data_IF_975490672616
#
_entry.id   IF_975490672616
#
_cell.length_a   1.000
_cell.length_b   1.000
_cell.length_c   1.000
_cell.angle_alpha   90.00
_cell.angle_beta   90.00
_cell.angle_gamma   90.00
#
_symmetry.space_group_name_H-M   'P 1'
#
loop_
_entity.id
_entity.type
_entity.pdbx_description
1 polymer ?
#
# COMPACT_ATOMS: atom_id res chain seq x y z
N UNK A 1 -46.65 -29.38 22.16
CA UNK A 1 -47.26 -30.20 20.56
C UNK A 1 -47.70 -28.21 20.23
N UNK A 2 -47.67 -27.69 20.33
CA UNK A 2 -46.45 -28.06 18.24
C UNK A 2 -45.10 -27.92 18.01
N UNK A 3 -44.29 -28.86 17.55
CA UNK A 3 -43.01 -28.80 17.45
C UNK A 3 -43.02 -27.14 16.07
N UNK A 4 -41.74 -26.59 16.15
CA UNK A 4 -41.10 -25.65 14.78
C UNK A 4 -39.84 -26.54 14.98
N UNK A 5 -40.15 -26.87 13.24
CA UNK A 5 -39.15 -27.73 12.66
C UNK A 5 -38.08 -26.45 12.75
N UNK A 6 -36.84 -26.59 12.68
CA UNK A 6 -35.62 -26.01 12.31
C UNK A 6 -35.66 -25.87 10.95
N UNK A 7 -35.27 -24.99 9.83
CA UNK A 7 -35.08 -25.22 9.08
C UNK A 7 -33.60 -24.78 8.15
N UNK A 8 -32.69 -25.59 7.40
CA UNK A 8 -31.47 -25.52 7.39
C UNK A 8 -31.03 -24.15 7.03
N UNK A 9 -29.85 -24.10 7.71
CA UNK A 9 -29.12 -22.61 6.87
C UNK A 9 -28.51 -22.75 6.09
N UNK A 10 -29.39 -22.67 4.77
CA UNK A 10 -28.39 -22.32 3.56
C UNK A 10 -27.32 -21.56 3.34
N UNK A 11 -25.87 -22.05 3.45
CA UNK A 11 -24.75 -21.50 3.43
C UNK A 11 -24.68 -20.07 2.18
N UNK A 12 -25.41 -19.05 2.29
CA UNK A 12 -24.96 -17.83 0.91
C UNK A 12 -23.72 -17.61 0.55
N UNK A 13 -23.59 -18.51 -0.48
CA UNK A 13 -22.18 -18.32 -1.61
C UNK A 13 -22.34 -16.55 -1.74
N UNK A 14 -21.60 -15.90 -1.74
CA UNK A 14 -21.73 -14.44 -2.02
C UNK A 14 -20.46 -14.29 -2.54
N UNK A 15 -20.04 -14.24 -3.74
CA UNK A 15 -19.27 -13.36 -4.69
C UNK A 15 -20.01 -12.66 -4.55
N UNK A 16 -20.03 -11.53 -4.33
CA UNK A 16 -20.84 -10.09 -4.30
C UNK A 16 -19.83 -9.48 -5.55
N UNK A 17 -19.43 -9.82 -6.64
CA UNK A 17 -19.48 -8.38 -7.70
C UNK A 17 -19.65 -7.07 -7.32
N UNK A 18 -18.96 -6.12 -6.62
CA UNK A 18 -19.57 -5.07 -6.45
C UNK A 18 -19.51 -3.73 -8.12
N UNK A 19 -20.60 -4.01 -8.46
CA UNK A 19 -21.15 -3.22 -9.41
C UNK A 19 -21.63 -2.10 -8.95
N UNK A 20 -20.90 -0.55 -9.19
CA UNK A 20 -21.46 0.86 -8.53
C UNK A 20 -22.18 0.96 -9.12
N UNK A 21 -23.32 1.75 -8.56
CA UNK A 21 -24.00 2.56 -8.86
C UNK A 21 -24.22 3.69 -10.03
N UNK A 22 -24.19 3.96 -10.88
CA UNK A 22 -23.44 4.76 -11.61
C UNK A 22 -24.19 5.87 -11.75
N UNK A 23 -24.38 7.53 -11.68
CA UNK A 23 -25.12 8.44 -11.83
C UNK A 23 -25.43 8.70 -13.37
N UNK A 24 -26.73 9.22 -13.51
CA UNK A 24 -26.91 9.58 -14.73
C UNK A 24 -25.80 10.68 -15.75
N UNK A 25 -25.60 10.54 -16.53
CA UNK A 25 -24.80 11.20 -17.38
C UNK A 25 -24.75 13.23 -17.03
N UNK A 26 -25.92 13.47 -16.71
CA UNK A 26 -26.22 14.81 -16.20
C UNK A 26 -25.60 15.10 -14.89
N UNK A 27 -26.28 13.88 -14.06
CA UNK A 27 -25.65 14.33 -12.35
C UNK A 27 -24.58 13.67 -12.28
N UNK A 28 -23.81 12.87 -13.16
CA UNK A 28 -22.36 12.54 -12.77
C UNK A 28 -21.53 13.84 -13.33
N UNK A 29 -21.62 14.50 -14.44
CA UNK A 29 -21.42 15.97 -14.81
C UNK A 29 -21.65 16.59 -13.92
N UNK A 30 -22.73 17.51 -13.15
CA UNK A 30 -22.46 17.94 -12.57
C UNK A 30 -21.84 18.00 -11.34
N UNK A 31 -22.06 16.55 -10.63
CA UNK A 31 -21.22 16.22 -9.20
C UNK A 31 -19.63 16.52 -9.50
N UNK A 32 -18.96 15.93 -10.87
CA UNK A 32 -17.68 15.92 -11.21
C UNK A 32 -17.33 17.54 -11.62
N UNK A 33 -18.21 18.49 -11.85
CA UNK A 33 -17.87 19.80 -11.73
C UNK A 33 -18.09 20.57 -10.49
N UNK A 34 -18.95 20.45 -9.69
CA UNK A 34 -18.83 21.00 -8.40
C UNK A 34 -17.12 20.26 -7.84
N UNK A 35 -16.91 19.31 -7.55
CA UNK A 35 -15.73 18.13 -7.29
C UNK A 35 -14.85 18.98 -7.64
N UNK A 36 -14.36 19.30 -8.83
CA UNK A 36 -13.74 20.05 -10.09
C UNK A 36 -13.47 21.68 -9.20
N UNK A 37 -14.72 22.30 -8.80
CA UNK A 37 -14.67 23.60 -8.21
C UNK A 37 -14.32 23.61 -7.05
N UNK A 38 -14.48 23.05 -6.00
CA UNK A 38 -13.68 22.15 -4.74
C UNK A 38 -11.58 22.01 -4.50
N UNK A 39 -12.00 21.66 -5.66
CA UNK A 39 -10.42 21.42 -6.23
C UNK A 39 -9.93 22.34 -6.33
N UNK A 40 -10.25 23.51 -7.46
CA UNK A 40 -9.71 24.63 -7.49
C UNK A 40 -9.46 25.03 -7.01
N UNK A 41 -10.65 25.53 -5.98
CA UNK A 41 -10.45 26.53 -4.39
C UNK A 41 -8.74 25.87 -3.44
N UNK A 42 -9.01 24.57 -3.59
CA UNK A 42 -7.62 24.09 -2.91
C UNK A 42 -6.24 23.92 -3.23
N UNK A 43 -6.62 24.16 -4.69
CA UNK A 43 -5.50 24.14 -5.37
C UNK A 43 -4.95 25.67 -5.19
N UNK A 44 -5.92 26.55 -5.06
CA UNK A 44 -5.41 27.94 -4.56
C UNK A 44 -5.01 27.93 -3.38
N UNK A 45 -5.18 27.26 -2.26
CA UNK A 45 -5.18 27.34 -0.41
C UNK A 45 -3.80 26.58 -0.74
N UNK A 46 -2.98 25.27 -1.67
CA UNK A 46 -2.26 25.20 -1.94
C UNK A 46 -1.05 25.78 -2.24
N UNK A 47 -0.95 26.25 -3.14
CA UNK A 47 -0.08 27.24 -3.98
C UNK A 47 0.11 28.50 -2.77
N UNK A 48 -0.79 29.18 -2.29
CA UNK A 48 -0.28 29.83 -1.27
C UNK A 48 0.27 29.20 0.07
N UNK A 49 0.55 28.40 0.57
CA UNK A 49 1.02 27.36 1.19
C UNK A 49 0.12 27.11 2.67
N UNK A 50 -1.07 26.93 2.53
CA UNK A 50 -1.91 26.82 3.73
C UNK A 50 -2.58 25.04 2.96
N UNK A 51 -1.40 24.90 3.35
CA UNK A 51 -1.71 23.01 3.54
C UNK A 51 -2.54 22.39 4.19
N UNK A 52 -3.16 22.75 4.96
CA UNK A 52 -4.12 22.86 5.98
C UNK A 52 -5.67 22.81 5.35
N UNK A 53 -5.55 23.82 4.81
CA UNK A 53 -6.81 24.44 4.19
C UNK A 53 -6.99 23.57 2.95
N UNK A 54 -6.19 23.65 1.73
CA UNK A 54 -6.08 22.66 0.99
C UNK A 54 -6.32 21.43 1.03
N UNK A 55 -6.03 20.82 2.19
CA UNK A 55 -6.71 19.24 2.74
C UNK A 55 -7.99 19.23 2.64
N UNK A 56 -8.62 20.02 3.51
CA UNK A 56 -10.07 20.07 3.37
C UNK A 56 -10.27 20.55 2.15
N UNK A 57 -10.68 21.07 1.28
CA UNK A 57 -10.77 21.69 0.28
C UNK A 57 -10.69 20.59 -0.78
N UNK A 58 -9.82 19.85 -0.57
CA UNK A 58 -9.89 18.15 -1.68
C UNK A 58 -10.72 17.36 -0.94
N UNK A 59 -10.58 16.95 0.70
CA UNK A 59 -11.58 16.15 1.24
C UNK A 59 -12.88 16.84 0.92
N UNK A 60 -13.28 17.85 0.99
CA UNK A 60 -14.70 18.65 -0.04
C UNK A 60 -15.19 18.04 -1.19
N UNK A 61 -13.99 18.24 -2.26
CA UNK A 61 -13.72 17.27 -3.25
C UNK A 61 -13.94 15.79 -3.22
N UNK A 62 -13.77 15.09 -2.93
CA UNK A 62 -13.89 13.93 -2.42
C UNK A 62 -15.33 13.24 -2.27
N UNK A 63 -15.83 14.20 -1.28
CA UNK A 63 -17.00 13.76 -0.60
C UNK A 63 -18.36 13.93 -1.81
N UNK A 64 -17.87 14.90 -2.69
CA UNK A 64 -19.07 14.77 -4.05
C UNK A 64 -18.51 14.27 -4.92
N UNK A 65 -17.00 13.50 -5.24
CA UNK A 65 -17.07 13.15 -6.23
C UNK A 65 -17.23 11.95 -6.28
N UNK A 66 -17.88 11.12 -7.66
CA UNK A 66 -18.63 9.64 -7.85
C UNK A 66 -17.56 8.72 -7.47
N UNK A 67 -17.70 7.83 -6.68
CA UNK A 67 -16.88 6.50 -6.13
C UNK A 67 -16.97 5.87 -7.47
N UNK A 68 -16.85 6.07 -8.48
CA UNK A 68 -16.57 5.08 -9.55
C UNK A 68 -15.63 5.75 -10.40
N UNK A 69 -15.42 7.09 -10.35
CA UNK A 69 -14.83 8.15 -11.06
C UNK A 69 -13.27 7.91 -10.24
N UNK A 70 -12.81 6.93 -11.18
CA UNK A 70 -11.51 6.28 -9.84
C UNK A 70 -9.80 7.01 -9.93
N UNK A 71 -10.02 7.94 -11.43
CA UNK A 71 -8.89 8.70 -11.62
C UNK A 71 -9.13 9.84 -10.84
N UNK A 72 -10.34 11.00 -10.97
CA UNK A 72 -11.13 11.95 -10.01
C UNK A 72 -10.40 11.48 -8.91
N UNK A 73 -11.03 10.73 -7.76
CA UNK A 73 -9.94 10.18 -6.43
C UNK A 73 -8.92 10.21 -6.24
N UNK A 74 -8.38 9.54 -7.09
CA UNK A 74 -6.71 9.34 -7.37
C UNK A 74 -5.92 10.55 -7.31
N UNK A 75 -6.61 11.62 -8.42
CA UNK A 75 -6.12 12.97 -8.25
C UNK A 75 -5.91 13.69 -6.72
N UNK A 76 -7.26 14.00 -6.31
CA UNK A 76 -7.58 14.28 -5.39
C UNK A 76 -6.70 13.77 -3.62
N UNK A 77 -6.98 12.62 -4.01
CA UNK A 77 -5.81 11.56 -2.85
C UNK A 77 -4.18 12.06 -2.81
N UNK A 78 -3.85 11.88 -4.61
CA UNK A 78 -2.45 12.27 -4.53
C UNK A 78 -2.20 13.39 -4.16
N UNK A 79 -2.88 14.43 -4.41
CA UNK A 79 -2.54 16.09 -4.32
C UNK A 79 -2.68 16.30 -2.30
N UNK A 80 -3.81 15.67 -1.51
CA UNK A 80 -4.12 15.62 0.07
C UNK A 80 -2.56 15.10 -0.04
N UNK A 81 -1.85 14.00 -0.35
CA UNK A 81 -0.38 13.24 -0.09
C UNK A 81 0.67 14.55 -0.32
N UNK A 82 0.52 15.04 -1.26
CA UNK A 82 1.22 16.25 -1.41
C UNK A 82 1.27 17.45 -0.68
N UNK A 83 0.13 17.86 0.38
CA UNK A 83 0.08 18.50 1.36
C UNK A 83 0.71 17.90 2.99
N UNK A 84 0.67 16.66 2.83
CA UNK A 84 1.28 15.88 3.90
C UNK A 84 2.67 15.96 4.28
N UNK A 85 3.11 16.04 2.46
CA UNK A 85 4.18 16.09 2.46
C UNK A 85 5.10 17.16 2.62
N UNK A 86 4.74 18.13 2.63
CA UNK A 86 5.10 19.69 2.61
C UNK A 86 4.66 20.22 4.02
N UNK A 87 4.03 19.31 4.67
CA UNK A 87 3.34 19.22 6.42
C UNK A 87 4.37 18.27 6.94
N UNK A 88 5.37 17.56 6.47
CA UNK A 88 6.25 16.61 6.89
C UNK A 88 5.25 15.60 7.73
N UNK A 89 4.03 15.04 7.99
CA UNK A 89 3.18 14.39 8.09
C UNK A 89 3.41 13.04 7.68
N UNK A 90 4.52 11.86 7.40
CA UNK A 90 4.67 11.38 6.83
C UNK A 90 4.08 10.32 6.48
N UNK A 91 3.18 9.46 8.02
CA UNK A 91 2.08 8.91 7.77
C UNK A 91 0.94 9.03 6.97
N UNK A 92 0.12 10.19 6.97
CA UNK A 92 -0.47 10.78 6.31
C UNK A 92 -0.45 10.79 5.00
N UNK A 93 0.79 10.86 4.44
CA UNK A 93 1.08 11.32 3.40
C UNK A 93 1.34 9.74 2.75
N UNK A 94 1.85 8.81 3.51
CA UNK A 94 1.75 7.42 2.75
C UNK A 94 0.33 7.10 2.98
N UNK A 95 -0.21 7.03 4.12
CA UNK A 95 -2.05 6.78 3.17
C UNK A 95 -2.82 7.34 2.67
N UNK A 96 -2.56 8.67 2.20
CA UNK A 96 -3.07 9.23 0.99
C UNK A 96 -2.29 8.94 -0.20
N UNK A 97 -1.03 8.57 -0.22
CA UNK A 97 -0.88 8.05 -1.92
C UNK A 97 -1.34 6.53 -1.76
N UNK A 98 -1.00 5.38 -0.76
CA UNK A 98 -1.35 4.26 -1.24
C UNK A 98 -3.18 4.42 -1.26
N UNK A 99 -3.90 5.34 -1.03
CA UNK A 99 -5.24 5.08 -1.03
C UNK A 99 -5.20 5.76 -2.59
N UNK A 100 -4.33 6.24 -3.25
CA UNK A 100 -4.48 6.98 -4.49
C UNK A 100 -4.31 5.80 -5.73
N UNK A 101 -3.01 5.30 -5.07
CA UNK A 101 -2.69 3.54 -5.85
C UNK A 101 -3.70 2.86 -6.17
N UNK A 102 -4.40 2.63 -4.94
CA UNK A 102 -5.46 1.80 -5.08
C UNK A 102 -6.45 1.62 -6.00
N UNK A 103 -6.72 3.45 -5.78
CA UNK A 103 -7.45 3.80 -7.04
C UNK A 103 -7.65 3.48 -8.43
N UNK A 104 -5.90 3.89 -8.32
CA UNK A 104 -5.48 3.74 -9.72
C UNK A 104 -5.51 2.20 -10.47
N UNK A 105 -4.64 1.22 -9.32
CA UNK A 105 -4.83 -0.32 -9.49
C UNK A 105 -5.99 -1.00 -9.77
N UNK A 106 -7.45 -0.39 -9.50
CA UNK A 106 -8.60 -0.33 -9.95
C UNK A 106 -8.89 -0.70 -11.43
N UNK A 107 -8.32 0.60 -12.02
CA UNK A 107 -8.16 0.72 -13.08
C UNK A 107 -7.30 -0.25 -14.34
N UNK A 108 -6.38 -0.32 -13.65
CA UNK A 108 -5.31 -0.45 -14.32
C UNK A 108 -4.46 -1.64 -13.21
N UNK A 109 -5.07 -3.17 -13.02
CA UNK A 109 -4.36 -3.69 -11.83
C UNK A 109 -3.22 -4.00 -12.44
N UNK A 110 -2.15 -4.31 -11.23
CA UNK A 110 -0.80 -4.88 -11.50
C UNK A 110 -0.83 -6.16 -11.95
N UNK A 111 0.26 -6.93 -12.79
CA UNK A 111 -0.07 -7.91 -13.24
C UNK A 111 0.09 -9.09 -12.00
N UNK A 112 -0.38 -9.81 -12.05
CA UNK A 112 -1.22 -10.63 -10.91
C UNK A 112 0.86 -11.08 -10.34
N UNK A 113 1.23 -11.16 -9.20
CA UNK A 113 2.10 -11.99 -9.10
C UNK A 113 1.78 -13.67 -9.14
N UNK A 114 1.56 -14.31 -9.34
CA UNK A 114 1.95 -15.59 -9.21
C UNK A 114 2.35 -15.94 -8.22
N UNK A 115 1.97 -16.41 -7.44
CA UNK A 115 2.05 -16.64 -5.63
C UNK A 115 2.10 -18.36 -6.15
N UNK A 116 3.11 -18.83 -6.30
CA UNK A 116 3.57 -20.04 -6.62
C UNK A 116 3.27 -21.33 -5.64
N UNK A 117 1.97 -21.69 -5.93
CA UNK A 117 1.64 -22.87 -5.47
C UNK A 117 1.98 -24.07 -6.95
N UNK A 118 3.59 -24.93 -6.47
CA UNK A 118 4.23 -25.86 -6.82
C UNK A 118 3.19 -26.03 -8.01
N UNK A 119 3.95 -26.11 -9.55
CA UNK A 119 3.64 -26.86 -10.38
C UNK A 119 4.03 -26.57 -12.05
N UNK A 120 4.77 -27.04 -12.71
CA UNK A 120 5.48 -26.50 -14.05
C UNK A 120 3.89 -25.94 -15.26
N UNK A 121 4.78 -25.18 -15.48
CA UNK A 121 3.23 -24.68 -16.33
C UNK A 121 4.01 -23.49 -16.73
N UNK A 122 4.44 -23.46 -18.31
CA UNK A 122 4.89 -22.66 -18.89
C UNK A 122 4.44 -21.68 -19.08
N UNK A 123 5.07 -20.48 -19.61
CA UNK A 123 4.47 -18.54 -19.75
C UNK A 123 3.47 -18.86 -20.59
N UNK A 124 2.40 -19.17 -20.57
CA UNK A 124 1.20 -18.59 -20.87
C UNK A 124 0.89 -17.49 -21.19
N UNK A 125 1.45 -16.28 -22.04
CA UNK A 125 0.81 -14.84 -22.19
C UNK A 125 -0.62 -15.03 -21.98
N UNK A 126 -0.64 -14.75 -20.90
CA UNK A 126 -2.44 -14.51 -20.69
C UNK A 126 -3.31 -13.39 -20.56
N UNK A 127 -3.66 -12.96 -21.65
CA UNK A 127 -4.52 -11.46 -21.84
C UNK A 127 -5.57 -12.18 -20.31
N UNK A 128 -5.16 -11.19 -19.43
CA UNK A 128 -5.98 -11.46 -17.88
C UNK A 128 -7.58 -10.99 -18.20
N UNK A 129 -8.60 -11.58 -18.44
CA UNK A 129 -9.94 -11.18 -18.29
C UNK A 129 -10.05 -9.67 -17.84
N UNK A 130 -10.51 -8.74 -18.90
CA UNK A 130 -10.74 -7.59 -17.79
C UNK A 130 -12.14 -8.00 -16.96
N UNK A 131 -11.77 -7.76 -15.91
CA UNK A 131 -13.24 -8.22 -14.93
C UNK A 131 -14.32 -6.97 -15.59
N UNK A 132 -15.57 -7.19 -15.41
CA UNK A 132 -16.77 -6.61 -15.78
C UNK A 132 -16.21 -5.08 -14.81
N UNK A 133 -15.91 -5.63 -13.88
CA UNK A 133 -15.88 -3.88 -13.11
C UNK A 133 -14.97 -3.16 -13.63
N UNK A 134 -13.41 -3.59 -14.08
CA UNK A 134 -12.52 -2.59 -14.74
C UNK A 134 -13.14 -2.24 -16.34
N UNK A 135 -13.77 -2.84 -16.96
CA UNK A 135 -14.35 -2.51 -18.47
C UNK A 135 -15.31 -1.22 -17.99
N UNK A 136 -15.91 -1.32 -16.39
CA UNK A 136 -16.80 0.40 -16.15
C UNK A 136 -15.95 1.16 -16.15
N UNK A 137 -14.99 1.13 -15.16
CA UNK A 137 -14.44 1.60 -14.84
C UNK A 137 -13.41 2.62 -16.13
N UNK A 138 -12.55 1.31 -17.47
CA UNK A 138 -12.05 2.10 -18.29
C UNK A 138 -13.05 3.30 -18.95
N UNK A 139 -14.21 2.49 -19.22
CA UNK A 139 -15.28 3.23 -19.97
C UNK A 139 -15.49 4.64 -19.23
N UNK A 140 -15.64 4.86 -17.97
CA UNK A 140 -15.94 6.16 -17.22
C UNK A 140 -14.77 6.82 -17.16
N UNK A 141 -13.09 6.81 -17.00
CA UNK A 141 -12.10 7.02 -17.43
C UNK A 141 -12.11 7.59 -19.11
N UNK A 142 -12.83 7.14 -19.51
CA UNK A 142 -12.88 7.81 -21.37
C UNK A 142 -13.43 8.79 -21.13
N UNK A 143 -15.19 8.39 -20.99
CA UNK A 143 -16.11 9.50 -21.00
C UNK A 143 -15.86 10.75 -20.38
N UNK A 144 -14.86 10.76 -18.75
CA UNK A 144 -14.24 11.82 -18.16
C UNK A 144 -13.18 12.53 -18.96
N UNK A 145 -12.83 11.94 -20.12
CA UNK A 145 -11.85 12.82 -21.19
C UNK A 145 -10.26 12.41 -21.10
N UNK A 146 -10.08 11.15 -20.04
CA UNK A 146 -8.63 10.51 -19.99
C UNK A 146 -8.55 9.12 -20.15
N UNK A 147 -6.88 9.09 -20.23
CA UNK A 147 -6.42 8.09 -20.72
C UNK A 147 -5.80 6.95 -19.82
N UNK A 148 -5.64 6.37 -20.55
CA UNK A 148 -4.30 4.82 -19.58
C UNK A 148 -3.36 5.89 -19.54
N UNK A 149 -2.79 6.63 -19.92
CA UNK A 149 -1.49 7.44 -20.02
C UNK A 149 -1.80 8.15 -19.03
N UNK A 150 -2.81 8.68 -18.77
CA UNK A 150 -2.52 9.70 -17.50
C UNK A 150 -2.59 8.95 -16.09
N UNK A 151 -3.43 7.91 -16.12
CA UNK A 151 -3.45 6.99 -15.07
C UNK A 151 -1.56 6.63 -14.54
N UNK A 152 -1.14 6.45 -16.16
CA UNK A 152 0.48 6.44 -15.37
C UNK A 152 1.55 7.61 -15.07
N UNK A 153 1.25 8.14 -15.63
CA UNK A 153 1.34 10.07 -15.20
C UNK A 153 1.46 9.77 -13.56
N UNK A 154 0.07 9.46 -13.22
CA UNK A 154 -0.49 10.15 -12.30
C UNK A 154 0.35 8.74 -10.90
N UNK A 155 -0.07 7.65 -11.44
CA UNK A 155 0.47 6.46 -10.33
C UNK A 155 2.16 6.85 -10.27
N UNK A 156 2.59 7.41 -11.40
CA UNK A 156 4.21 7.51 -11.50
C UNK A 156 4.49 8.77 -10.21
N UNK A 157 3.66 9.72 -9.93
CA UNK A 157 3.61 10.91 -9.44
C UNK A 157 3.29 10.17 -7.56
N UNK A 158 2.15 9.31 -7.39
CA UNK A 158 1.54 8.77 -6.38
C UNK A 158 2.65 7.43 -5.79
N UNK A 159 3.65 6.84 -6.52
CA UNK A 159 4.49 6.47 -6.25
C UNK A 159 5.73 7.02 -5.63
N UNK A 160 6.69 8.01 -6.37
CA UNK A 160 7.18 9.08 -5.81
C UNK A 160 6.77 9.88 -4.59
N UNK A 161 5.58 10.38 -4.43
CA UNK A 161 5.30 10.50 -3.02
C UNK A 161 5.53 9.74 -2.42
N UNK A 162 4.90 8.25 -2.26
CA UNK A 162 4.80 7.31 -1.07
C UNK A 162 6.14 6.87 -0.66
N UNK A 163 7.34 7.24 -2.01
CA UNK A 163 8.04 6.33 -1.52
C UNK A 163 8.72 7.59 -0.97
N UNK A 164 8.91 8.61 -1.26
CA UNK A 164 9.98 9.67 -0.15
C UNK A 164 9.23 9.86 1.21
N UNK A 165 7.70 9.58 1.57
CA UNK A 165 6.85 9.50 2.86
C UNK A 165 7.52 8.32 3.62
N UNK A 166 7.37 6.84 3.00
CA UNK A 166 7.72 5.99 3.33
C UNK A 166 9.54 6.19 4.12
N UNK A 167 9.91 6.03 3.30
CA UNK A 167 11.69 6.52 3.62
C UNK A 167 11.90 7.74 4.78
N UNK A 168 10.73 8.57 5.04
CA UNK A 168 10.91 9.41 6.31
C UNK A 168 10.61 8.73 7.58
N UNK A 169 9.42 8.20 6.93
CA UNK A 169 9.00 7.48 8.36
C UNK A 169 9.63 6.53 8.97
N UNK A 170 10.73 5.97 7.85
CA UNK A 170 11.81 5.09 8.35
C UNK A 170 11.09 3.60 9.19
N UNK A 171 12.53 2.90 9.77
CA UNK A 171 11.67 2.01 9.92
C UNK A 171 11.98 0.51 8.99
N UNK A 172 11.84 -0.57 9.32
CA UNK A 172 12.20 -1.92 8.36
C UNK A 172 11.38 -1.68 7.15
N UNK A 173 9.46 -1.76 8.22
CA UNK A 173 8.57 -2.03 7.12
C UNK A 173 8.88 -0.79 6.05
N UNK A 174 8.65 0.11 6.62
CA UNK A 174 8.42 1.79 5.58
C UNK A 174 9.64 1.96 4.67
N UNK A 175 10.70 1.68 4.91
CA UNK A 175 12.48 1.65 4.04
C UNK A 175 11.96 0.16 3.25
N UNK A 176 11.30 -0.96 3.32
CA UNK A 176 11.48 -1.78 2.46
C UNK A 176 9.86 -1.18 1.53
N UNK A 177 9.00 -0.96 2.13
CA UNK A 177 7.70 -0.34 0.77
C UNK A 177 8.77 0.68 0.23
N UNK A 178 9.50 1.70 1.01
CA UNK A 178 10.15 2.58 -0.13
C UNK A 178 11.27 2.25 -1.02
N UNK A 179 11.70 1.20 -0.90
CA UNK A 179 12.52 0.62 -1.62
C UNK A 179 11.83 -0.08 -2.72
N UNK A 180 10.54 -0.63 -2.60
CA UNK A 180 9.85 -1.35 -3.48
C UNK A 180 8.89 -0.03 -4.46
N UNK A 181 8.40 0.81 -4.27
CA UNK A 181 8.05 1.91 -5.12
C UNK A 181 9.07 2.50 -5.96
N UNK A 182 10.40 2.30 -5.38
CA UNK A 182 11.41 3.09 -5.86
C UNK A 182 11.40 2.46 -7.46
N UNK A 183 11.99 0.77 -6.95
CA UNK A 183 11.83 -0.24 -7.73
C UNK A 183 10.80 -0.44 -8.69
N UNK A 184 9.71 -0.01 -8.58
CA UNK A 184 8.90 0.06 -9.26
C UNK A 184 8.24 1.15 -10.59
N UNK A 185 8.52 2.29 -9.92
CA UNK A 185 9.37 3.67 -10.96
C UNK A 185 10.44 3.07 -12.02
N UNK A 186 11.00 2.14 -11.63
CA UNK A 186 12.41 1.93 -13.05
C UNK A 186 11.60 0.98 -13.67
N UNK A 187 10.56 0.49 -13.77
CA UNK A 187 9.56 -0.54 -14.83
C UNK A 187 8.75 0.35 -16.00
N UNK A 188 8.51 -0.29 -16.95
CA UNK A 188 7.43 0.64 -17.78
C UNK A 188 6.26 0.21 -16.86
N UNK A 189 5.19 0.78 -16.93
CA UNK A 189 5.17 1.93 -18.00
C UNK A 189 5.51 3.66 -18.07
N UNK A 190 6.53 3.52 -16.69
CA UNK A 190 6.68 4.63 -15.47
C UNK A 190 8.04 5.55 -16.62
N UNK A 191 7.41 7.04 -16.50
CA UNK A 191 8.31 7.97 -17.44
C UNK A 191 8.89 8.70 -16.10
N UNK A 192 9.55 8.72 -15.79
CA UNK A 192 10.18 9.70 -15.12
C UNK A 192 10.84 11.28 -15.40
N UNK A 193 10.75 12.47 -14.80
CA UNK A 193 11.51 13.27 -15.44
C UNK A 193 13.01 13.19 -14.94
N UNK A 194 14.44 14.21 -15.77
CA UNK A 194 15.42 13.83 -15.49
C UNK A 194 15.62 13.88 -14.39
N UNK A 195 15.00 14.68 -13.14
CA UNK A 195 15.11 14.99 -11.81
C UNK A 195 14.65 13.93 -10.80
N UNK A 196 13.58 13.59 -11.27
CA UNK A 196 13.02 12.33 -10.81
C UNK A 196 13.98 11.40 -10.78
N UNK A 197 14.46 10.89 -11.83
CA UNK A 197 15.20 9.83 -12.10
C UNK A 197 16.34 9.94 -11.36
N UNK A 198 17.34 11.41 -11.32
CA UNK A 198 18.37 11.15 -10.22
C UNK A 198 17.94 10.69 -9.10
N UNK A 199 17.00 11.40 -8.40
CA UNK A 199 16.46 11.08 -6.99
C UNK A 199 16.54 9.44 -6.91
N UNK A 200 15.69 8.92 -7.86
CA UNK A 200 14.99 7.42 -7.51
C UNK A 200 16.47 6.80 -7.64
N UNK A 201 17.66 7.04 -8.29
CA UNK A 201 18.84 6.29 -8.73
C UNK A 201 19.70 6.44 -7.53
N UNK A 202 19.56 7.89 -6.81
CA UNK A 202 20.42 8.08 -5.75
C UNK A 202 19.61 7.35 -4.39
N UNK A 203 18.29 7.34 -4.31
CA UNK A 203 17.46 6.31 -3.20
C UNK A 203 17.52 5.01 -3.23
N UNK A 204 17.81 4.91 -4.59
CA UNK A 204 18.33 3.12 -5.12
C UNK A 204 19.67 2.56 -3.94
N UNK A 205 20.55 3.48 -4.39
CA UNK A 205 21.92 3.26 -3.73
C UNK A 205 22.07 3.34 -2.38
N UNK A 206 21.39 3.83 -1.69
CA UNK A 206 21.58 4.23 -0.30
C UNK A 206 20.39 3.59 0.48
N UNK A 207 19.06 3.42 0.04
CA UNK A 207 18.42 2.45 0.61
C UNK A 207 18.10 1.14 0.98
N UNK A 208 19.39 0.25 0.28
CA UNK A 208 19.40 -0.76 0.54
C UNK A 208 20.19 -1.29 1.97
N UNK A 209 21.33 -0.26 2.20
CA UNK A 209 21.92 -0.06 3.71
C UNK A 209 21.20 0.70 4.63
N UNK A 210 20.53 1.37 4.15
CA UNK A 210 19.41 1.74 5.59
C UNK A 210 18.68 0.95 5.86
N UNK A 211 18.08 0.12 5.07
CA UNK A 211 16.78 -1.48 5.39
C UNK A 211 17.47 -2.06 6.02
N UNK A 212 18.97 -2.85 5.63
CA UNK A 212 19.68 -3.28 6.54
C UNK A 212 19.64 -3.02 8.03
N UNK A 213 20.28 -1.98 8.23
CA UNK A 213 20.50 -1.70 9.48
C UNK A 213 19.36 -1.36 10.18
N UNK A 214 18.25 -0.72 9.50
CA UNK A 214 16.60 -1.00 10.42
C UNK A 214 16.58 -2.59 10.76
N UNK A 215 16.55 -3.50 9.67
CA UNK A 215 15.61 -4.86 10.04
C UNK A 215 17.04 -5.47 11.31
N UNK A 216 18.05 -5.18 11.02
CA UNK A 216 18.84 -6.21 12.26
C UNK A 216 18.85 -5.28 13.58
N UNK A 217 18.77 -3.85 13.39
CA UNK A 217 18.04 -3.27 14.87
C UNK A 217 16.63 -3.63 15.23
N UNK A 218 15.66 -3.73 14.25
CA UNK A 218 14.65 -3.96 15.14
C UNK A 218 14.24 -5.79 15.13
N UNK A 219 15.10 -6.28 14.47
CA UNK A 219 14.90 -8.36 14.83
C UNK A 219 15.68 -8.24 16.09
N UNK A 220 17.03 -7.24 16.54
CA UNK A 220 17.54 -7.32 17.89
C UNK A 220 16.65 -6.73 19.19
N UNK A 221 16.14 -5.94 18.53
CA UNK A 221 15.04 -5.30 19.78
C UNK A 221 14.13 -6.34 19.69
N UNK A 222 13.12 -6.84 18.36
CA UNK A 222 11.87 -7.94 19.03
C UNK A 222 12.47 -9.53 19.68
N UNK A 223 13.81 -9.95 19.55
CA UNK A 223 14.71 -10.95 20.17
C UNK A 223 14.71 -10.47 21.35
N UNK A 224 15.42 -9.60 21.56
CA UNK A 224 15.58 -8.23 23.22
C UNK A 224 13.78 -8.74 24.05
N UNK A 225 12.99 -8.44 23.29
CA UNK A 225 11.47 -8.42 23.97
C UNK A 225 11.18 -9.81 24.13
N UNK A 226 11.42 -10.77 23.14
CA UNK A 226 10.93 -12.08 23.59
C UNK A 226 11.45 -12.82 24.93
N UNK A 227 13.01 -12.47 24.32
CA UNK A 227 14.00 -13.28 25.98
C UNK A 227 13.42 -12.69 26.87
N UNK A 228 12.80 -11.21 26.96
CA UNK A 228 12.66 -10.72 28.01
C UNK A 228 10.79 -11.46 28.54
N UNK A 229 10.00 -11.23 27.81
CA UNK A 229 8.93 -12.06 27.22
C UNK A 229 9.17 -13.56 28.46
N UNK A 230 9.64 -14.14 27.29
CA UNK A 230 9.95 -15.54 27.94
C UNK A 230 10.55 -15.48 29.48
N UNK A 231 11.55 -14.62 29.93
CA UNK A 231 12.28 -14.82 31.35
C UNK A 231 11.05 -14.40 31.81
N UNK A 232 10.08 -13.94 31.90
CA UNK A 232 8.90 -13.67 32.97
C UNK A 232 8.60 -14.62 33.44
N UNK A 233 7.90 -15.50 32.06
CA UNK A 233 7.50 -16.56 32.21
C UNK A 233 8.19 -18.04 32.98
N UNK A 234 9.40 -18.19 32.88
CA UNK A 234 10.35 -19.06 32.83
C UNK A 234 11.40 -18.55 34.73
N UNK A 235 11.20 -17.23 34.83
CA UNK A 235 12.05 -16.75 36.32
C UNK A 235 11.40 -17.43 37.59
N UNK A 236 10.28 -17.87 37.34
CA UNK A 236 9.62 -18.68 39.02
C UNK A 236 10.14 -19.90 38.89
N UNK A 237 10.44 -20.60 38.01
CA UNK A 237 10.85 -22.24 37.82
C UNK A 237 12.20 -21.83 38.27
N UNK A 238 13.27 -20.60 38.61
CA UNK A 238 14.35 -20.37 38.43
C UNK A 238 14.95 -21.02 36.91
N UNK A 239 14.48 -20.13 35.92
CA UNK A 239 15.03 -20.75 34.52
C UNK A 239 14.68 -19.51 33.42
N UNK A 240 15.36 -19.25 32.41
CA UNK A 240 16.15 -18.66 31.31
C UNK A 240 16.04 -18.68 29.95
N UNK A 241 15.64 -17.90 29.45
CA UNK A 241 15.83 -18.24 27.93
C UNK A 241 17.37 -18.60 27.05
N UNK A 242 18.07 -18.18 28.18
CA UNK A 242 19.81 -18.37 28.09
C UNK A 242 20.01 -19.31 28.88
N UNK A 243 19.41 -20.55 29.31
CA UNK A 243 19.26 -21.88 29.47
C UNK A 243 19.37 -22.76 28.47
N UNK A 244 18.68 -22.10 27.18
CA UNK A 244 18.21 -22.75 26.48
C UNK A 244 19.34 -22.77 24.56
N UNK A 245 19.82 -23.35 24.90
CA UNK A 245 21.04 -23.52 23.73
C UNK A 245 20.99 -23.93 22.07
N UNK A 246 20.50 -23.38 20.88
CA UNK A 246 20.60 -23.85 19.87
C UNK A 246 21.96 -23.90 18.86
N UNK A 247 22.42 -24.74 18.65
CA UNK A 247 23.26 -25.41 17.76
C UNK A 247 23.00 -26.21 16.34
N UNK A 248 23.11 -25.10 15.26
CA UNK A 248 22.85 -25.94 14.08
C UNK A 248 23.94 -26.44 13.14
N UNK A 249 23.30 -27.61 13.12
CA UNK A 249 24.68 -28.98 12.50
C UNK A 249 24.76 -28.34 11.01
N UNK A 250 26.06 -28.05 10.94
CA UNK A 250 26.62 -27.68 9.41
C UNK A 250 26.52 -28.51 7.98
N UNK A 251 25.60 -29.65 8.20
CA UNK A 251 26.05 -30.91 7.28
C UNK A 251 24.63 -30.85 7.41
N UNK A 252 23.65 -30.73 7.82
CA UNK A 252 22.24 -31.27 7.94
C UNK A 252 21.25 -30.02 7.61
N UNK A 253 21.73 -29.18 8.14
CA UNK A 253 21.05 -27.68 8.64
C UNK A 253 19.64 -27.95 9.96
N UNK A 254 20.11 -29.04 10.59
CA UNK A 254 18.88 -29.20 11.54
C UNK A 254 19.40 -28.82 12.91
N UNK A 255 18.18 -28.14 13.60
CA UNK A 255 18.47 -27.77 14.68
C UNK A 255 18.89 -28.23 16.09
N UNK A 256 19.67 -28.34 16.61
CA UNK A 256 19.69 -29.19 18.08
C UNK A 256 19.85 -28.37 19.23
N UNK A 257 18.54 -28.36 20.16
CA UNK A 257 18.71 -27.81 21.42
C UNK A 257 19.21 -28.65 22.80
N UNK A 258 20.06 -27.65 23.49
CA UNK A 258 20.90 -28.68 24.49
C UNK A 258 20.19 -27.04 25.60
N UNK A 259 20.04 -28.10 26.88
CA UNK A 259 19.49 -27.13 27.70
C UNK A 259 21.02 -26.96 29.19
N UNK A 260 21.24 -26.05 29.40
CA UNK A 260 22.29 -25.74 30.76
C UNK A 260 21.98 -25.03 31.67
N UNK A 261 21.85 -26.20 33.20
CA UNK A 261 21.29 -25.46 33.95
C UNK A 261 21.88 -24.26 34.81
N UNK A 262 23.06 -23.74 34.27
CA UNK A 262 23.98 -22.84 34.95
C UNK A 262 24.55 -21.53 33.70
N UNK A 263 23.88 -21.35 32.99
CA UNK A 263 24.48 -20.29 31.72
C UNK A 263 25.53 -19.12 32.89
N UNK A 264 26.86 -19.02 32.58
CA UNK A 264 27.44 -17.76 33.30
C UNK A 264 27.94 -18.54 34.61
N UNK A 265 28.43 -19.38 35.04
CA UNK A 265 29.38 -20.11 35.94
C UNK A 265 30.47 -20.46 35.71
#
# INVERSE_FOLDING_TARGET
>A
MPSKEAEPVTKANTDVTYTPEIFSPDEEKQLLEESNTEKTSANKTFTSGDYNSAIQGYEKALAVCPTYLEYDIAVLRSNISACHIKLEEWKEAVESATKALDALDRIDPPPVKETGENGRGEPVGGVSEIDDSTEILLDALSRTGRSINDVYKLRTKALLRRAKARHEVGGWASLQGSLEDYQALSKSPHQLSSLDQKAVQAAMRTLPTELNTAKDKEMAEMMGNLKKLGNGILKPFGLSTDNFQFTQDPTSGGYSMNFNQNPGK
#
